data_IF_186914296046
#
_entry.id   IF_186914296046
#
_cell.length_a   1.000
_cell.length_b   1.000
_cell.length_c   1.000
_cell.angle_alpha   90.00
_cell.angle_beta   90.00
_cell.angle_gamma   90.00
#
_symmetry.space_group_name_H-M   'P 1'
#
loop_
_entity.id
_entity.type
_entity.pdbx_description
1 polymer ?
#
# COMPACT_ATOMS: atom_id res chain seq x y z
N UNK A 1 21.57 2.84 10.41
CA UNK A 1 21.32 3.46 8.95
C UNK A 1 20.11 3.40 8.90
N UNK A 2 19.37 3.82 7.99
CA UNK A 2 17.85 3.41 7.39
C UNK A 2 18.34 3.56 5.53
N UNK A 3 17.34 2.33 4.74
CA UNK A 3 17.92 2.56 3.78
C UNK A 3 15.98 2.17 3.51
N UNK A 4 15.66 2.23 2.09
CA UNK A 4 14.49 2.49 1.61
C UNK A 4 14.21 1.46 0.42
N UNK A 5 13.35 0.80 -0.13
CA UNK A 5 13.37 -0.23 -1.39
C UNK A 5 11.74 -0.25 -1.73
N UNK A 6 11.62 -0.22 -3.03
CA UNK A 6 10.91 -0.27 -3.73
C UNK A 6 10.76 -2.01 -4.41
N UNK A 7 9.65 -2.60 -3.99
CA UNK A 7 8.77 -4.11 -4.62
C UNK A 7 8.25 -3.69 -5.54
N UNK A 8 8.18 -4.57 -6.50
CA UNK A 8 7.14 -4.85 -7.74
C UNK A 8 7.20 -6.28 -7.91
N UNK A 9 5.90 -6.58 -8.94
CA UNK A 9 5.82 -8.05 -9.16
C UNK A 9 7.23 -8.49 -10.09
N UNK A 10 8.18 -7.66 -10.23
CA UNK A 10 9.60 -8.48 -11.27
C UNK A 10 10.92 -8.47 -10.05
N UNK A 11 10.74 -6.88 -9.22
CA UNK A 11 12.07 -6.52 -8.63
C UNK A 11 11.69 -6.02 -7.54
N UNK A 12 12.70 -5.49 -6.93
CA UNK A 12 13.12 -5.36 -5.80
C UNK A 12 14.12 -4.10 -6.08
N UNK A 13 14.27 -2.79 -5.60
CA UNK A 13 14.83 -1.63 -6.19
C UNK A 13 15.30 -0.77 -5.17
N UNK A 14 16.62 -0.75 -4.51
CA UNK A 14 17.08 0.52 -3.32
C UNK A 14 16.63 1.80 -3.83
N UNK A 15 15.89 2.71 -3.18
CA UNK A 15 15.89 4.02 -3.25
C UNK A 15 16.77 4.68 -2.60
N UNK A 16 17.68 5.72 -3.65
CA UNK A 16 18.42 6.33 -3.23
C UNK A 16 17.78 7.56 -2.72
N UNK A 17 18.39 8.11 -2.03
CA UNK A 17 17.81 9.30 -1.37
C UNK A 17 19.21 10.47 -2.67
N UNK A 18 18.49 11.78 -2.65
CA UNK A 18 19.46 12.12 -3.44
C UNK A 18 20.55 12.94 -2.42
N UNK A 19 20.37 12.93 -1.47
CA UNK A 19 21.62 13.40 -0.52
C UNK A 19 22.54 12.18 0.06
N UNK A 20 22.72 11.02 -0.53
CA UNK A 20 23.25 9.78 0.08
C UNK A 20 24.54 9.89 -0.71
N UNK A 21 25.45 9.93 -0.50
CA UNK A 21 27.09 9.49 -0.67
C UNK A 21 27.21 8.38 -0.86
N UNK A 22 26.46 7.09 -0.58
CA UNK A 22 26.62 6.17 -0.38
C UNK A 22 25.95 5.19 -1.50
N UNK A 23 26.79 5.14 -2.98
CA UNK A 23 25.81 3.98 -4.01
C UNK A 23 26.11 2.51 -4.11
N UNK A 24 25.03 2.50 -3.22
CA UNK A 24 24.49 1.25 -2.61
C UNK A 24 23.46 0.91 -3.36
N UNK A 25 23.78 -0.20 -4.53
CA UNK A 25 23.09 -0.51 -5.04
C UNK A 25 22.38 -1.98 -4.68
N UNK A 26 23.34 -2.61 -4.55
CA UNK A 26 22.93 -4.15 -3.82
C UNK A 26 21.96 -3.94 -2.96
N UNK A 27 21.21 -4.80 -3.09
CA UNK A 27 19.67 -5.39 -2.24
C UNK A 27 20.08 -6.23 -1.32
N UNK A 28 20.35 -6.29 -0.23
CA UNK A 28 20.80 -7.44 0.61
C UNK A 28 19.92 -8.81 0.47
N UNK A 29 20.55 -9.95 0.52
CA UNK A 29 19.82 -11.19 0.36
C UNK A 29 18.24 -11.16 1.89
N UNK A 30 18.61 -10.54 2.52
CA UNK A 30 17.51 -10.32 3.84
C UNK A 30 16.19 -9.44 3.03
N UNK A 31 16.35 -9.39 2.00
CA UNK A 31 15.33 -7.98 1.74
C UNK A 31 14.62 -8.71 0.94
N UNK A 32 13.43 -9.51 1.10
CA UNK A 32 12.99 -9.95 0.03
C UNK A 32 11.37 -10.00 0.16
N UNK A 33 10.25 -10.35 -0.25
CA UNK A 33 9.02 -10.57 0.05
C UNK A 33 8.69 -11.68 0.67
N UNK A 34 9.09 -12.26 1.28
CA UNK A 34 8.79 -13.63 2.10
C UNK A 34 9.15 -13.06 3.42
N UNK A 35 10.09 -12.23 3.32
CA UNK A 35 10.93 -11.49 5.00
C UNK A 35 9.78 -10.23 5.72
N UNK A 36 9.39 -9.95 4.19
CA UNK A 36 8.32 -8.49 4.19
C UNK A 36 6.90 -8.60 4.81
N UNK A 37 6.68 -10.48 4.09
CA UNK A 37 5.17 -10.58 4.52
C UNK A 37 5.30 -11.39 6.23
N UNK A 38 6.32 -11.81 6.25
CA UNK A 38 6.64 -12.53 7.81
C UNK A 38 6.69 -11.19 8.78
N UNK A 39 7.43 -10.29 8.25
CA UNK A 39 7.36 -9.03 8.94
C UNK A 39 5.84 -8.06 9.45
N UNK A 40 5.08 -8.08 8.41
CA UNK A 40 3.64 -7.78 8.11
C UNK A 40 2.77 -8.73 8.97
N UNK A 41 3.05 -10.41 8.98
CA UNK A 41 1.99 -10.98 9.93
C UNK A 41 2.56 -10.88 11.05
N UNK A 42 3.70 -10.45 11.60
CA UNK A 42 3.95 -10.65 13.03
C UNK A 42 3.83 -9.08 13.49
N UNK A 43 3.52 -7.87 12.62
CA UNK A 43 3.03 -7.01 13.34
C UNK A 43 1.68 -7.20 13.56
N UNK A 44 0.76 -7.69 12.24
CA UNK A 44 -0.94 -7.55 12.48
C UNK A 44 -1.05 -8.33 13.23
N UNK A 45 -0.59 -9.77 13.76
CA UNK A 45 -0.79 -10.08 14.99
C UNK A 45 -0.62 -10.01 16.50
N UNK A 46 -0.02 -8.72 16.57
CA UNK A 46 0.24 -7.92 17.10
C UNK A 46 -1.10 -6.91 17.70
N UNK A 47 -1.42 -6.26 16.62
CA UNK A 47 -2.17 -5.33 16.17
C UNK A 47 -3.80 -5.54 16.49
N UNK A 48 -4.02 -6.39 15.91
CA UNK A 48 -4.92 -7.29 15.73
C UNK A 48 -5.49 -8.42 17.29
N UNK A 49 -4.62 -8.67 17.54
CA UNK A 49 -4.73 -9.14 19.20
C UNK A 49 -5.13 -7.80 20.30
N UNK A 50 -4.20 -7.27 20.12
CA UNK A 50 -4.46 -6.01 21.08
C UNK A 50 -6.23 -5.44 20.71
N UNK A 51 -6.36 -5.05 19.70
CA UNK A 51 -7.67 -4.80 19.25
C UNK A 51 -8.92 -5.67 19.26
N UNK A 52 -8.54 -6.90 19.36
CA UNK A 52 -10.02 -7.67 19.50
C UNK A 52 -11.06 -7.99 17.80
N UNK A 53 -9.95 -7.24 16.76
CA UNK A 53 -10.45 -7.58 15.54
C UNK A 53 -10.50 -8.32 14.58
N UNK A 54 -10.06 -9.66 14.84
CA UNK A 54 -9.84 -10.44 14.11
C UNK A 54 -8.90 -11.71 14.85
N UNK A 55 -8.99 -12.94 14.14
CA UNK A 55 -8.28 -14.09 14.43
C UNK A 55 -6.59 -14.60 13.15
N UNK A 56 -6.32 -14.88 13.85
CA UNK A 56 -5.07 -15.29 13.14
C UNK A 56 -5.32 -15.79 11.67
N UNK A 57 -6.60 -16.03 11.32
CA UNK A 57 -6.86 -16.50 10.11
C UNK A 57 -7.20 -15.66 8.94
N UNK A 58 -7.77 -14.46 9.66
CA UNK A 58 -7.83 -13.24 8.66
C UNK A 58 -6.33 -12.43 8.43
N UNK A 59 -5.81 -12.61 9.37
CA UNK A 59 -4.16 -12.22 9.25
C UNK A 59 -3.64 -13.20 8.19
N UNK A 60 -4.12 -14.25 8.12
CA UNK A 60 -3.12 -15.72 7.42
C UNK A 60 -3.60 -15.34 6.38
N UNK A 61 -5.02 -14.96 6.25
CA UNK A 61 -5.33 -14.70 5.01
C UNK A 61 -4.75 -13.33 3.98
N UNK A 62 -4.73 -12.16 4.94
CA UNK A 62 -4.32 -10.80 4.51
C UNK A 62 -2.61 -10.73 4.28
N UNK A 63 -1.97 -11.45 5.15
CA UNK A 63 -0.48 -11.45 5.19
C UNK A 63 0.17 -12.99 4.52
N UNK A 64 -0.33 -13.71 3.51
CA UNK A 64 0.44 -14.48 2.68
C UNK A 64 0.81 -14.35 1.54
N UNK A 65 1.97 -15.12 1.11
CA UNK A 65 3.01 -15.03 -0.36
C UNK A 65 1.61 -14.66 -1.17
N UNK A 66 0.72 -15.77 -1.41
CA UNK A 66 0.07 -15.89 -2.95
C UNK A 66 -0.94 -14.51 -2.84
N UNK A 67 -1.49 -13.70 -1.70
CA UNK A 67 -1.98 -12.70 -1.65
C UNK A 67 -0.89 -11.00 -2.42
N UNK A 68 0.10 -11.10 -1.79
CA UNK A 68 0.94 -10.15 -1.85
C UNK A 68 1.19 -10.30 -3.06
N UNK A 69 1.41 -11.41 -3.88
CA UNK A 69 2.09 -10.95 -5.01
C UNK A 69 0.48 -10.87 -6.21
N UNK A 70 -0.31 -11.54 -5.90
CA UNK A 70 -1.71 -11.31 -6.15
C UNK A 70 -1.74 -9.76 -6.44
N UNK A 71 -1.60 -8.91 -4.91
CA UNK A 71 -2.02 -7.53 -5.85
C UNK A 71 -0.77 -6.81 -5.94
N UNK A 72 0.50 -7.38 -5.72
CA UNK A 72 1.94 -6.58 -6.49
C UNK A 72 1.40 -6.80 -8.45
N UNK A 73 0.97 -8.63 -8.60
CA UNK A 73 0.55 -7.97 -10.21
C UNK A 73 -1.33 -7.65 -10.58
N UNK A 74 -2.12 -6.45 -9.40
CA UNK A 74 -3.19 -6.33 -9.14
C UNK A 74 -4.41 -6.80 -9.73
N UNK A 75 -4.71 -8.29 -9.34
CA UNK A 75 -5.29 -8.84 -8.89
C UNK A 75 -5.54 -9.96 -9.96
N UNK A 76 -4.76 -11.21 -10.26
CA UNK A 76 -5.14 -12.29 -10.99
C UNK A 76 -6.18 -13.05 -11.07
N UNK A 77 -7.66 -12.16 -11.43
CA UNK A 77 -8.51 -13.49 -12.22
C UNK A 77 -9.10 -13.16 -12.82
N UNK A 78 -9.15 -11.31 -13.27
CA UNK A 78 -9.85 -10.68 -14.35
C UNK A 78 -9.08 -10.90 -15.69
N UNK A 79 -8.14 -11.17 -15.67
CA UNK A 79 -7.04 -11.20 -17.12
C UNK A 79 -6.66 -12.77 -17.48
N UNK A 80 -7.13 -13.96 -16.80
CA UNK A 80 -7.36 -15.19 -17.34
C UNK A 80 -8.54 -15.59 -17.82
N UNK A 81 -10.05 -14.73 -17.70
CA UNK A 81 -10.73 -15.13 -18.69
C UNK A 81 -11.21 -14.64 -19.75
N UNK A 82 -10.05 -15.34 -20.69
CA UNK A 82 -10.55 -15.94 -21.93
C UNK A 82 -10.40 -16.57 -22.38
N UNK A 83 -10.00 -17.93 -21.40
CA UNK A 83 -10.09 -19.10 -20.97
C UNK A 83 -11.72 -19.05 -20.13
N UNK A 84 -12.67 -19.77 -21.18
CA UNK A 84 -14.03 -19.96 -19.98
C UNK A 84 -13.66 -21.15 -19.20
N UNK A 85 -13.39 -21.30 -18.42
CA UNK A 85 -13.37 -22.79 -17.19
C UNK A 85 -13.87 -21.76 -15.92
N UNK A 86 -15.00 -22.48 -15.86
CA UNK A 86 -15.64 -22.50 -13.81
C UNK A 86 -14.53 -23.33 -13.63
N UNK A 87 -13.36 -23.30 -13.43
CA UNK A 87 -12.74 -24.29 -12.42
C UNK A 87 -11.87 -23.57 -11.66
N UNK A 88 -12.31 -23.81 -10.20
CA UNK A 88 -11.86 -23.12 -9.02
C UNK A 88 -10.79 -23.72 -8.53
N UNK A 89 -9.48 -23.01 -8.56
CA UNK A 89 -8.03 -23.73 -7.68
C UNK A 89 -7.02 -24.26 -8.99
N UNK A 90 -7.18 -22.98 -10.28
CA UNK A 90 -5.79 -22.46 -10.72
C UNK A 90 -4.81 -21.73 -10.26
N UNK A 91 -3.91 -22.37 -9.57
CA UNK A 91 -2.81 -21.38 -8.94
C UNK A 91 -1.80 -20.72 -10.59
N UNK A 92 -2.14 -19.31 -10.81
CA UNK A 92 -1.25 -18.62 -11.43
C UNK A 92 0.04 -18.47 -10.83
N UNK A 93 1.11 -18.73 -11.77
CA UNK A 93 2.19 -18.13 -11.11
C UNK A 93 2.60 -16.85 -11.15
N UNK A 94 2.24 -15.79 -10.71
CA UNK A 94 2.40 -14.47 -10.97
C UNK A 94 3.70 -14.36 -11.63
N UNK A 95 4.55 -15.07 -11.13
CA UNK A 95 6.42 -14.57 -11.94
C UNK A 95 6.06 -14.85 -12.73
N UNK A 96 5.06 -16.05 -13.90
CA UNK A 96 5.49 -16.35 -15.15
C UNK A 96 4.73 -15.12 -16.18
N UNK A 97 3.85 -14.47 -15.42
CA UNK A 97 3.15 -12.89 -16.36
C UNK A 97 3.96 -12.40 -16.42
N UNK A 98 3.24 -12.03 -17.98
CA UNK A 98 3.29 -10.66 -18.23
C UNK A 98 4.11 -9.47 -17.73
N UNK A 99 5.36 -8.00 -17.77
CA UNK A 99 5.12 -7.17 -17.00
C UNK A 99 3.57 -6.32 -16.96
N UNK A 100 3.05 -5.75 -16.22
CA UNK A 100 1.99 -4.73 -15.91
C UNK A 100 3.33 -3.45 -15.93
N UNK A 101 2.85 -2.62 -16.07
CA UNK A 101 2.53 -1.03 -15.82
C UNK A 101 3.21 -0.89 -14.33
N UNK A 102 4.01 -0.35 -13.48
CA UNK A 102 3.76 0.11 -12.37
C UNK A 102 2.53 0.48 -11.96
N UNK A 103 2.11 1.71 -12.57
CA UNK A 103 1.03 2.64 -12.09
C UNK A 103 -0.19 1.79 -12.28
N UNK A 104 -0.29 0.69 -13.47
CA UNK A 104 -1.79 -0.49 -13.22
C UNK A 104 -1.30 -1.77 -12.83
N UNK A 105 0.03 -1.81 -11.82
CA UNK A 105 0.27 -3.10 -11.08
C UNK A 105 0.09 -2.30 -9.48
N UNK A 106 1.03 -3.70 -8.72
CA UNK A 106 1.01 -2.80 -6.94
C UNK A 106 2.54 -3.05 -6.96
N UNK A 107 2.95 -1.98 -5.67
CA UNK A 107 4.24 -1.48 -5.63
C UNK A 107 4.05 -1.57 -3.98
N UNK A 108 5.24 -1.77 -3.19
CA UNK A 108 5.68 -2.01 -2.17
C UNK A 108 7.13 -0.87 -1.80
N UNK A 109 6.44 0.05 -0.96
CA UNK A 109 7.80 0.81 -0.16
C UNK A 109 7.78 0.51 0.88
N UNK A 110 8.86 -0.18 1.23
CA UNK A 110 9.67 -0.62 2.67
C UNK A 110 10.88 -0.01 2.88
N UNK A 111 10.65 0.21 4.06
CA UNK A 111 12.44 0.60 5.04
C UNK A 111 13.11 -0.08 5.86
N UNK A 112 13.91 -0.34 5.90
CA UNK A 112 15.11 -1.07 6.83
C UNK A 112 16.01 -0.44 7.75
N UNK A 113 16.14 -0.91 8.89
CA UNK A 113 17.51 0.10 9.00
C UNK A 113 18.28 -1.66 9.99
N UNK A 114 19.61 -0.95 9.97
CA UNK A 114 20.79 -1.60 10.42
C UNK A 114 21.21 -1.02 11.94
N UNK A 115 21.33 -2.34 12.79
CA UNK A 115 21.33 -1.90 14.24
C UNK A 115 23.08 -1.04 14.19
N UNK A 116 23.34 -0.52 14.85
CA UNK A 116 24.85 0.07 15.30
C UNK A 116 25.54 -0.92 15.83
N UNK A 117 24.96 -1.99 16.59
CA UNK A 117 25.66 -2.94 17.64
C UNK A 117 25.41 -4.04 17.11
N UNK A 118 25.04 -4.30 16.02
CA UNK A 118 25.06 -5.98 14.93
C UNK A 118 26.08 -5.77 14.40
N UNK A 119 27.24 -6.79 14.58
CA UNK A 119 28.47 -6.69 13.51
C UNK A 119 28.35 -7.71 12.09
N UNK A 120 26.72 -7.82 12.49
CA UNK A 120 26.46 -8.51 11.22
C UNK A 120 25.81 -7.24 10.39
N UNK A 121 26.14 -7.81 8.44
CA UNK A 121 25.62 -6.79 7.76
C UNK A 121 23.99 -7.08 7.88
N UNK A 122 23.61 -7.32 8.27
CA UNK A 122 21.74 -7.66 8.26
C UNK A 122 20.57 -6.74 8.21
N UNK A 123 20.03 -6.15 7.43
CA UNK A 123 19.03 -5.12 7.92
C UNK A 123 17.62 -5.64 7.97
N UNK A 124 16.57 -5.48 9.17
CA UNK A 124 15.32 -5.66 9.43
C UNK A 124 14.39 -4.35 8.79
N UNK A 125 13.52 -5.01 8.41
CA UNK A 125 12.27 -4.25 7.83
C UNK A 125 11.71 -3.34 9.18
N UNK A 126 11.54 -2.52 8.76
CA UNK A 126 10.92 -1.11 9.70
C UNK A 126 10.16 -0.70 10.05
N UNK A 127 9.50 -0.42 8.74
CA UNK A 127 7.75 0.19 7.97
C UNK A 127 7.88 -0.18 6.34
N UNK A 128 6.75 -0.21 6.17
CA UNK A 128 6.04 -0.83 5.25
C UNK A 128 4.92 -0.32 4.21
N UNK A 129 4.53 0.10 3.41
CA UNK A 129 3.34 0.93 2.45
C UNK A 129 3.07 -0.21 1.07
N UNK A 130 2.26 -0.99 0.64
CA UNK A 130 2.15 -1.41 -0.18
C UNK A 130 0.75 -0.84 -0.93
N UNK A 131 1.06 0.18 -1.98
CA UNK A 131 -0.44 0.63 -2.70
C UNK A 131 -0.68 0.13 -4.14
N UNK A 132 -1.58 -0.60 -4.79
CA UNK A 132 -2.40 -1.08 -6.02
C UNK A 132 -3.17 -0.45 -6.57
N UNK A 133 -3.16 -0.56 -8.13
CA UNK A 133 -4.46 0.20 -8.40
C UNK A 133 -5.71 -0.63 -8.23
N UNK A 134 -6.87 0.45 -8.30
CA UNK A 134 -8.16 0.24 -8.53
C UNK A 134 -8.72 1.03 -9.35
N UNK A 135 -9.48 -0.05 -10.04
CA UNK A 135 -10.17 0.80 -11.46
C UNK A 135 -10.86 2.00 -11.28
N UNK A 136 -11.41 1.95 -9.67
CA UNK A 136 -12.12 3.26 -9.11
C UNK A 136 -12.19 3.61 -7.75
N UNK A 137 -12.87 4.26 -7.37
CA UNK A 137 -12.94 4.99 -5.74
C UNK A 137 -14.19 4.24 -5.65
N UNK A 138 -14.45 3.78 -3.91
CA UNK A 138 -15.51 3.21 -3.65
C UNK A 138 -16.51 3.96 -3.73
N UNK A 139 -18.28 3.53 -3.82
CA UNK A 139 -18.81 4.52 -3.20
C UNK A 139 -19.21 4.65 -1.79
N UNK A 140 -19.18 6.12 -2.07
CA UNK A 140 -18.99 6.68 0.06
C UNK A 140 -20.74 6.85 0.59
N UNK A 141 -21.13 7.02 1.47
CA UNK A 141 -22.25 8.06 2.35
C UNK A 141 -21.03 9.64 2.66
N UNK A 142 -21.56 10.38 2.75
CA UNK A 142 -20.91 11.66 3.18
C UNK A 142 -21.56 11.63 4.29
N UNK A 143 -19.79 11.93 5.05
CA UNK A 143 -20.31 12.37 6.66
C UNK A 143 -21.12 13.69 6.64
N UNK A 144 -21.88 13.98 8.21
CA UNK A 144 -22.86 15.18 7.95
C UNK A 144 -21.54 16.13 8.10
N UNK A 145 -22.16 17.39 7.58
CA UNK A 145 -21.27 18.60 6.77
C UNK A 145 -20.97 19.24 7.71
N UNK A 146 -20.24 19.27 8.48
CA UNK A 146 -19.19 20.39 9.31
C UNK A 146 -17.77 19.85 9.63
N UNK A 147 -17.32 18.49 8.89
CA UNK A 147 -15.89 18.11 8.68
C UNK A 147 -15.39 17.33 7.71
N UNK A 148 -14.64 17.87 6.50
CA UNK A 148 -14.21 17.19 5.75
C UNK A 148 -14.54 17.45 4.36
N UNK A 149 -13.88 17.05 2.85
CA UNK A 149 -14.27 17.41 1.96
C UNK A 149 -14.52 15.50 1.29
N UNK A 150 -15.99 15.63 1.41
CA UNK A 150 -16.84 15.07 0.84
C UNK A 150 -15.89 14.38 -1.10
N UNK A 151 -15.35 13.23 -1.18
CA UNK A 151 -15.49 12.64 -2.73
C UNK A 151 -16.09 13.37 -3.91
N UNK A 152 -17.64 13.51 -3.43
CA UNK A 152 -18.08 14.42 -4.30
C UNK A 152 -17.62 15.94 -5.01
N UNK A 153 -16.76 16.48 -4.24
CA UNK A 153 -16.17 17.64 -4.33
C UNK A 153 -14.53 17.33 -5.53
N UNK A 154 -13.77 16.17 -5.97
CA UNK A 154 -13.32 16.30 -6.71
C UNK A 154 -13.72 17.16 -8.22
N UNK A 155 -12.55 17.63 -9.18
CA UNK A 155 -13.42 18.10 -10.27
C UNK A 155 -13.37 16.79 -11.10
N UNK A 156 -14.03 17.66 -12.18
CA UNK A 156 -14.76 16.84 -13.27
C UNK A 156 -13.31 16.41 -14.35
N UNK A 157 -12.29 17.62 -14.16
CA UNK A 157 -11.72 16.58 -14.46
C UNK A 157 -11.22 15.74 -13.67
N UNK A 158 -10.43 15.82 -12.45
CA UNK A 158 -10.20 14.50 -12.20
C UNK A 158 -11.05 13.00 -12.16
N UNK A 159 -12.60 13.60 -12.14
CA UNK A 159 -12.82 12.37 -11.97
C UNK A 159 -13.06 11.64 -13.14
N UNK A 160 -12.93 12.53 -14.69
CA UNK A 160 -12.69 11.90 -15.28
C UNK A 160 -11.41 10.83 -15.88
N UNK A 161 -10.11 11.40 -14.90
CA UNK A 161 -9.19 11.05 -14.93
C UNK A 161 -9.01 9.43 -14.20
N UNK A 162 -9.85 9.79 -13.23
CA UNK A 162 -9.85 8.43 -12.63
C UNK A 162 -10.94 7.40 -13.23
N UNK A 163 -11.92 8.33 -14.23
CA UNK A 163 -12.95 6.69 -14.60
C UNK A 163 -11.98 6.07 -15.57
N UNK A 164 -10.90 6.95 -16.53
CA UNK A 164 -9.97 6.47 -17.36
C UNK A 164 -9.07 5.61 -16.94
N UNK A 165 -8.33 6.25 -15.81
CA UNK A 165 -6.79 5.48 -15.21
C UNK A 165 -7.02 4.88 -13.99
N UNK A 166 -8.01 4.95 -12.95
CA UNK A 166 -8.66 4.27 -12.14
C UNK A 166 -7.86 5.12 -11.21
N UNK A 167 -7.39 4.85 -9.77
CA UNK A 167 -6.57 5.26 -8.61
C UNK A 167 -5.42 4.21 -8.24
N UNK A 168 -4.57 4.99 -7.11
CA UNK A 168 -3.67 4.25 -6.14
C UNK A 168 -4.29 4.27 -4.86
N UNK A 169 -4.11 2.55 -4.81
CA UNK A 169 -5.35 2.69 -3.33
C UNK A 169 -4.37 1.87 -2.53
N UNK A 170 -4.02 2.25 -1.21
CA UNK A 170 -2.91 2.21 -0.43
C UNK A 170 -3.59 0.85 0.73
N UNK A 171 -3.07 -0.01 0.67
CA UNK A 171 -4.16 -1.50 0.39
C UNK A 171 -3.62 -2.18 2.07
N UNK A 172 -2.43 -1.45 2.72
CA UNK A 172 -1.59 -2.20 3.74
C UNK A 172 -0.56 -1.73 3.94
N UNK A 173 -0.21 -1.04 4.94
CA UNK A 173 0.97 -0.32 5.72
C UNK A 173 1.07 -0.75 7.27
N UNK A 174 2.02 -0.91 7.73
CA UNK A 174 2.67 -0.87 9.18
C UNK A 174 3.97 -0.69 9.09
N UNK A 175 4.41 0.02 10.68
CA UNK A 175 5.63 -0.01 11.11
C UNK A 175 5.64 -0.79 12.61
N UNK A 176 6.64 -0.95 12.62
CA UNK A 176 7.25 -1.94 14.11
C UNK A 176 7.08 -0.76 14.82
N UNK A 177 6.41 -1.10 15.89
CA UNK A 177 6.32 -0.25 17.28
C UNK A 177 7.32 0.99 17.92
N UNK A 178 8.46 0.16 17.73
CA UNK A 178 9.52 0.98 17.78
C UNK A 178 9.88 2.37 17.22
N UNK A 179 9.68 1.97 16.11
CA UNK A 179 10.02 3.07 14.44
C UNK A 179 8.55 3.89 14.74
N UNK A 180 7.20 3.30 15.04
CA UNK A 180 6.48 4.73 14.29
C UNK A 180 6.70 6.29 14.73
N UNK A 181 8.30 6.86 15.85
CA UNK A 181 8.10 7.90 15.97
C UNK A 181 9.18 8.63 14.84
N UNK A 182 9.96 7.74 14.26
CA UNK A 182 11.17 8.14 13.00
C UNK A 182 10.97 8.61 11.94
N UNK A 183 9.59 8.96 11.55
CA UNK A 183 8.79 9.38 10.53
C UNK A 183 9.08 8.36 8.97
N UNK A 184 9.26 6.99 9.56
CA UNK A 184 9.53 5.83 8.30
C UNK A 184 8.36 5.93 7.37
N UNK A 185 7.42 5.74 7.82
CA UNK A 185 5.61 5.44 7.02
C UNK A 185 5.74 6.75 6.21
N UNK A 186 6.12 8.01 7.08
CA UNK A 186 5.50 9.18 6.17
C UNK A 186 6.54 9.35 4.97
N UNK A 187 8.53 8.94 4.81
CA UNK A 187 9.03 8.35 4.37
C UNK A 187 8.47 7.59 2.91
N UNK A 188 8.23 6.23 3.59
CA UNK A 188 7.19 5.54 2.10
C UNK A 188 5.88 6.68 1.53
N UNK A 189 5.22 6.96 1.98
CA UNK A 189 4.37 8.11 1.66
C UNK A 189 4.85 8.82 0.57
N UNK A 190 5.72 9.75 0.76
CA UNK A 190 6.38 10.65 -0.02
C UNK A 190 6.86 10.09 -0.90
N UNK A 191 7.31 8.79 -0.92
CA UNK A 191 8.19 8.37 -2.02
C UNK A 191 6.59 7.58 -3.02
N UNK A 192 5.50 7.12 -2.43
CA UNK A 192 4.47 7.09 -3.15
C UNK A 192 3.89 8.19 -3.77
N UNK A 193 3.67 9.44 -3.72
CA UNK A 193 3.37 10.62 -4.05
C UNK A 193 4.01 11.15 -5.15
N UNK A 194 5.29 11.04 -4.97
CA UNK A 194 6.63 11.36 -6.05
C UNK A 194 6.70 10.37 -7.21
N UNK A 195 6.11 9.12 -7.21
CA UNK A 195 5.52 8.43 -8.09
C UNK A 195 4.33 8.29 -8.78
N UNK A 196 3.06 8.83 -8.22
CA UNK A 196 1.84 9.05 -8.79
C UNK A 196 1.63 10.47 -9.29
N UNK A 197 2.36 11.50 -8.64
CA UNK A 197 2.63 12.83 -9.46
C UNK A 197 3.32 12.35 -11.12
N UNK A 198 4.56 11.98 -10.80
CA UNK A 198 4.91 11.49 -11.97
C UNK A 198 4.39 10.53 -13.16
N UNK A 199 3.54 9.33 -12.52
CA UNK A 199 2.36 8.97 -13.61
C UNK A 199 1.54 9.52 -13.69
N UNK A 200 0.62 10.70 -12.96
CA UNK A 200 0.23 11.54 -13.33
C UNK A 200 0.58 12.70 -14.76
N UNK A 201 1.78 13.15 -14.32
CA UNK A 201 2.39 14.04 -15.45
C UNK A 201 2.92 13.69 -16.77
N UNK A 202 3.09 11.56 -17.07
CA UNK A 202 3.03 11.08 -17.75
C UNK A 202 1.58 10.37 -18.54
N UNK A 203 0.41 10.73 -17.85
CA UNK A 203 -0.62 10.81 -18.54
C UNK A 203 -1.35 8.99 -17.81
N UNK A 204 -0.26 8.28 -17.08
CA UNK A 204 -0.90 7.54 -16.49
C UNK A 204 -1.24 6.62 -15.45
N UNK A 205 -1.46 7.77 -14.18
CA UNK A 205 -2.41 7.96 -13.45
C UNK A 205 -3.42 8.86 -13.14
N UNK A 206 -4.61 8.29 -12.17
CA UNK A 206 -5.37 9.81 -12.24
C UNK A 206 -4.52 11.05 -11.27
N UNK A 207 -3.39 10.89 -10.46
CA UNK A 207 -3.08 11.45 -9.36
C UNK A 207 -3.91 11.51 -8.20
N UNK A 208 -4.61 10.60 -7.81
CA UNK A 208 -5.52 10.10 -6.74
C UNK A 208 -5.06 8.73 -6.12
N UNK A 209 -4.62 9.60 -4.27
CA UNK A 209 -4.53 8.19 -3.75
C UNK A 209 -5.77 8.29 -2.36
N UNK A 210 -5.71 7.02 -2.18
CA UNK A 210 -6.88 6.01 -1.27
C UNK A 210 -6.49 5.18 -0.50
N UNK A 211 -7.27 5.37 0.98
CA UNK A 211 -7.21 4.79 1.91
C UNK A 211 -8.14 4.06 2.71
N UNK A 212 -8.25 3.06 2.55
CA UNK A 212 -9.57 2.84 3.70
C UNK A 212 -9.33 2.58 5.10
N UNK A 213 -9.97 2.99 6.11
CA UNK A 213 -9.56 2.64 7.87
C UNK A 213 -10.77 2.37 7.96
N UNK A 214 -10.66 1.91 9.58
CA UNK A 214 -11.67 1.62 10.60
C UNK A 214 -11.38 2.42 11.68
N UNK A 215 -12.25 4.54 11.98
CA UNK A 215 -11.64 4.38 12.61
C UNK A 215 -11.22 4.20 14.37
N UNK A 216 -12.30 3.62 15.02
CA UNK A 216 -12.64 2.89 16.25
C UNK A 216 -11.11 1.83 16.35
N UNK A 217 -10.47 1.73 15.26
CA UNK A 217 -9.51 -0.08 15.20
C UNK A 217 -8.09 0.69 15.29
N UNK A 218 -8.26 1.92 14.24
CA UNK A 218 -6.81 2.14 13.98
C UNK A 218 -7.04 3.63 13.76
N UNK A 219 -7.19 4.36 15.14
CA UNK A 219 -6.98 6.04 15.49
C UNK A 219 -5.82 6.54 14.69
N UNK A 220 -4.56 5.60 14.90
CA UNK A 220 -3.79 6.35 14.66
C UNK A 220 -2.85 6.58 13.10
N UNK A 221 -4.20 5.53 12.50
CA UNK A 221 -4.02 5.64 11.13
C UNK A 221 -4.78 6.92 10.66
N UNK A 222 -5.93 7.24 11.36
CA UNK A 222 -6.32 8.34 10.89
C UNK A 222 -5.71 9.33 11.09
N UNK A 223 -5.07 9.81 12.13
CA UNK A 223 -4.02 10.50 12.58
C UNK A 223 -2.97 10.80 12.06
N UNK A 224 -2.50 9.80 11.13
CA UNK A 224 -1.50 9.66 10.11
C UNK A 224 -1.96 9.98 8.79
N UNK A 225 -3.42 9.66 8.41
CA UNK A 225 -3.73 10.22 6.76
C UNK A 225 -4.27 11.74 7.46
N UNK A 226 -4.57 12.06 8.16
CA UNK A 226 -5.03 13.81 8.42
C UNK A 226 -3.88 14.98 8.75
N UNK A 227 -2.98 14.33 9.12
CA UNK A 227 -1.49 14.90 8.79
C UNK A 227 -0.86 14.96 7.71
N UNK A 228 -1.15 13.66 6.95
CA UNK A 228 -0.68 14.09 5.32
C UNK A 228 -1.72 14.65 4.76
N UNK A 229 -2.39 15.25 4.90
CA UNK A 229 -3.39 16.38 4.33
C UNK A 229 -4.67 15.40 3.43
N UNK A 230 -4.97 13.75 3.94
CA UNK A 230 -5.62 13.30 3.41
C UNK A 230 -7.17 14.16 3.48
N UNK A 231 -7.90 13.97 2.84
CA UNK A 231 -9.40 14.77 3.35
C UNK A 231 -10.39 13.26 3.22
N UNK A 232 -11.04 13.17 3.86
CA UNK A 232 -12.11 12.78 3.88
C UNK A 232 -12.97 12.11 5.13
N UNK A 233 -13.05 10.67 5.46
CA UNK A 233 -13.90 10.51 6.67
C UNK A 233 -15.17 9.49 6.01
N UNK A 234 -15.63 9.39 4.85
CA UNK A 234 -16.94 9.09 4.55
C UNK A 234 -16.93 7.58 4.48
N UNK A 235 -18.38 7.41 4.78
CA UNK A 235 -18.56 5.46 5.07
C UNK A 235 -18.69 4.80 3.91
N UNK A 236 -17.76 3.85 3.89
CA UNK A 236 -17.74 3.08 2.46
C UNK A 236 -19.27 2.47 2.35
N UNK A 237 -20.19 2.21 0.99
CA UNK A 237 -20.67 1.51 0.74
C UNK A 237 -21.04 0.06 0.92
N UNK A 238 -21.92 -1.05 1.44
CA UNK A 238 -21.26 -2.32 1.04
C UNK A 238 -19.80 -2.77 2.20
N UNK A 239 -18.79 -1.48 2.85
CA UNK A 239 -18.20 -2.08 3.54
C UNK A 239 -18.10 -2.48 4.67
N UNK A 240 -17.36 -2.86 5.49
CA UNK A 240 -17.36 -3.96 7.14
C UNK A 240 -17.81 -2.62 8.38
N UNK A 241 -18.08 -2.67 8.87
CA UNK A 241 -19.00 -1.65 10.23
C UNK A 241 -17.86 -0.91 10.39
N UNK A 242 -18.11 0.27 9.89
CA UNK A 242 -17.32 1.79 10.30
C UNK A 242 -15.95 1.79 9.80
N UNK A 243 -16.22 0.92 8.51
CA UNK A 243 -15.06 1.32 7.27
C UNK A 243 -15.59 3.16 6.49
N UNK A 244 -14.14 3.79 6.43
CA UNK A 244 -14.22 4.76 5.83
C UNK A 244 -13.10 4.81 4.75
N UNK A 245 -13.30 5.97 4.27
CA UNK A 245 -12.38 6.17 3.01
C UNK A 245 -11.73 7.18 3.17
N UNK A 246 -10.38 7.48 3.06
CA UNK A 246 -9.74 8.80 3.05
C UNK A 246 -9.19 9.24 1.44
N UNK A 247 -9.07 9.90 1.05
CA UNK A 247 -7.92 10.40 -0.23
C UNK A 247 -7.06 11.49 -0.27
N UNK A 248 -6.55 11.80 -1.32
CA UNK A 248 -5.44 12.68 -1.14
C UNK A 248 -5.12 12.91 -3.01
N UNK A 249 -5.47 14.34 -3.39
CA UNK A 249 -5.16 14.72 -4.55
C UNK A 249 -3.26 15.16 -4.75
N UNK A 250 -2.82 14.33 -5.39
CA UNK A 250 -0.69 14.68 -5.92
C UNK A 250 -0.65 15.46 -7.22
#
# INVERSE_FOLDING_TARGET
>A
MVHMYRFTHRMIEVIQDDNAQDNKTVVPAEVTLANLTMFSTVLFMTEFHKMGMGDSVDISKTCNMSEWHRRLYAGTRKQASNTSREDEDEYIDILTLLPKPIPEAGVIYATTSKSPNDASDKEKFTSFLFAHHKQSIAQTIPSLPSQGASIDKLSPETQALISKLGVTHIWLCGSDPEQRRHGLMVQCLNQLEKDVYTWKSSGQASGIITVHTIPQAFPGMVHFLTKNEFQGGDKVVGGDAGKVLFWKEV
#
